data_IF_885155087815
#
_entry.id   IF_885155087815
#
_cell.length_a   1.000
_cell.length_b   1.000
_cell.length_c   1.000
_cell.angle_alpha   90.00
_cell.angle_beta   90.00
_cell.angle_gamma   90.00
#
_symmetry.space_group_name_H-M   'P 1'
#
loop_
_entity.id
_entity.type
_entity.pdbx_description
1 polymer ?
#
# COMPACT_ATOMS: atom_id res chain seq x y z
N UNK A 1 -13.99 -9.50 4.81
CA UNK A 1 -12.74 -10.14 5.38
C UNK A 1 -11.80 -8.79 5.23
N UNK A 2 -10.99 -8.92 6.14
CA UNK A 2 -10.15 -7.43 5.58
C UNK A 2 -9.46 -8.00 4.30
N UNK A 3 -8.84 -7.03 3.51
CA UNK A 3 -7.87 -7.44 2.35
C UNK A 3 -6.51 -7.03 2.53
N UNK A 4 -5.49 -8.14 2.29
CA UNK A 4 -3.93 -8.45 2.27
C UNK A 4 -3.62 -7.89 0.72
N UNK A 5 -3.28 -6.73 0.75
CA UNK A 5 -2.24 -7.00 -0.44
C UNK A 5 -0.77 -6.31 -0.37
N UNK A 6 -0.49 -6.64 -1.88
CA UNK A 6 1.01 -5.83 -1.64
C UNK A 6 0.98 -4.92 -2.84
N UNK A 7 1.98 -3.48 -2.66
CA UNK A 7 2.60 -2.40 -3.71
C UNK A 7 3.62 -3.60 -3.57
N UNK A 8 4.57 -3.70 -5.22
CA UNK A 8 5.75 -4.15 -5.90
C UNK A 8 5.64 -2.79 -6.37
N UNK A 9 6.75 -2.15 -6.08
CA UNK A 9 7.58 -0.57 -6.59
C UNK A 9 9.58 -0.89 -6.44
N UNK A 10 9.81 0.36 -7.56
CA UNK A 10 10.66 0.83 -7.98
C UNK A 10 11.67 1.23 -6.93
N UNK A 11 10.64 1.84 -5.67
CA UNK A 11 11.18 3.27 -4.94
C UNK A 11 10.30 3.26 -3.76
N UNK A 12 11.12 3.29 -2.38
CA UNK A 12 10.15 2.96 -1.11
C UNK A 12 9.07 3.85 -1.15
N UNK A 13 8.03 3.54 -0.91
CA UNK A 13 6.59 4.08 -0.76
C UNK A 13 6.62 5.76 0.25
N UNK A 14 6.58 6.76 -0.53
CA UNK A 14 6.67 8.21 0.42
C UNK A 14 5.46 8.38 0.86
N UNK A 15 5.34 9.12 2.56
CA UNK A 15 4.07 9.43 2.95
C UNK A 15 3.48 10.53 2.36
N UNK A 16 4.22 11.33 1.55
CA UNK A 16 3.37 12.66 0.95
C UNK A 16 3.29 11.89 -0.10
N UNK A 17 3.84 11.47 -1.32
CA UNK A 17 3.03 10.69 -2.54
C UNK A 17 2.03 9.79 -2.32
N UNK A 18 2.27 9.23 -0.81
CA UNK A 18 1.11 8.27 -1.18
C UNK A 18 -0.60 9.10 -0.63
N UNK A 19 -0.11 10.11 0.55
CA UNK A 19 -0.82 11.12 0.71
C UNK A 19 -1.81 12.04 0.25
N UNK A 20 -0.81 12.11 -1.30
CA UNK A 20 -1.61 13.14 -2.22
C UNK A 20 -2.64 11.66 -3.48
N UNK A 21 -2.12 10.81 -3.52
CA UNK A 21 -2.77 10.01 -3.97
C UNK A 21 -4.31 9.81 -3.63
N UNK A 22 -4.21 9.37 -2.60
CA UNK A 22 -4.99 9.11 -1.34
C UNK A 22 -5.96 9.53 -1.10
N UNK A 23 -5.77 11.26 -1.24
CA UNK A 23 -6.81 12.56 -0.92
C UNK A 23 -7.58 12.89 -2.16
N UNK A 24 -7.08 12.35 -3.30
CA UNK A 24 -7.84 12.35 -4.84
C UNK A 24 -9.07 11.81 -4.45
N UNK A 25 -9.22 10.47 -3.88
CA UNK A 25 -10.45 9.38 -3.80
C UNK A 25 -10.88 9.74 -2.28
N UNK A 26 -10.24 9.93 -1.49
CA UNK A 26 -10.64 10.15 -0.12
C UNK A 26 -10.04 11.53 0.76
N UNK A 27 -10.51 12.41 -0.10
CA UNK A 27 -10.15 14.15 0.45
C UNK A 27 -10.48 14.28 1.75
N UNK A 28 -11.23 13.42 2.70
CA UNK A 28 -11.17 13.81 4.04
C UNK A 28 -10.59 12.54 5.26
N UNK A 29 -9.52 12.13 4.18
CA UNK A 29 -9.01 11.04 5.32
C UNK A 29 -7.52 11.47 5.44
N UNK A 30 -7.29 11.22 6.50
CA UNK A 30 -5.90 11.95 7.46
C UNK A 30 -4.67 10.55 7.21
N UNK A 31 -3.97 10.88 7.55
CA UNK A 31 -3.02 10.28 7.57
C UNK A 31 -2.14 10.17 8.49
N UNK A 32 -1.84 9.28 9.78
CA UNK A 32 -0.77 8.66 10.97
C UNK A 32 -0.30 7.71 10.83
N UNK A 33 1.27 8.30 11.33
CA UNK A 33 2.90 7.78 10.62
C UNK A 33 3.40 7.39 12.27
N UNK A 34 3.48 6.00 12.57
CA UNK A 34 3.88 5.28 13.55
C UNK A 34 5.40 5.53 14.10
N UNK A 35 5.93 6.79 13.86
CA UNK A 35 7.91 6.49 13.65
C UNK A 35 8.22 5.06 14.22
N UNK A 36 7.89 4.41 15.38
CA UNK A 36 8.77 3.25 16.10
C UNK A 36 8.87 1.64 14.89
N UNK A 37 7.21 2.01 14.27
CA UNK A 37 7.26 0.90 13.63
C UNK A 37 7.44 1.30 11.89
N UNK A 38 7.39 2.59 11.77
CA UNK A 38 7.44 3.29 10.45
C UNK A 38 5.79 2.50 9.46
N UNK A 39 5.15 2.45 10.51
CA UNK A 39 3.08 2.31 10.25
C UNK A 39 3.04 3.46 9.72
N UNK A 40 2.19 3.49 8.47
CA UNK A 40 1.39 4.54 8.14
C UNK A 40 -0.25 4.12 8.36
N UNK A 41 -1.11 4.93 9.03
CA UNK A 41 -2.50 4.66 8.73
C UNK A 41 -3.64 5.65 8.33
N UNK A 42 -4.36 5.54 7.47
CA UNK A 42 -4.96 6.22 6.66
C UNK A 42 -6.56 6.31 7.29
N UNK A 43 -6.99 7.51 8.07
CA UNK A 43 -8.53 7.34 8.64
C UNK A 43 -9.27 8.32 8.05
N UNK A 44 -10.78 7.74 7.81
CA UNK A 44 -11.71 8.84 7.58
C UNK A 44 -12.14 9.72 8.69
N UNK A 45 -12.88 10.51 8.54
CA UNK A 45 -13.49 11.46 9.55
C UNK A 45 -14.20 10.91 10.74
N UNK A 46 -14.46 9.97 10.84
CA UNK A 46 -15.10 9.07 11.72
C UNK A 46 -14.22 8.05 12.75
N UNK A 47 -12.37 8.54 12.29
CA UNK A 47 -11.11 8.13 12.70
C UNK A 47 -11.40 6.41 12.76
N UNK A 48 -11.78 6.13 11.34
CA UNK A 48 -12.11 4.29 10.97
C UNK A 48 -10.71 4.20 10.21
N UNK A 49 -10.04 3.65 10.73
CA UNK A 49 -9.08 3.03 9.75
C UNK A 49 -9.28 2.34 8.03
N UNK A 50 -8.82 3.17 6.86
CA UNK A 50 -9.52 2.90 5.67
C UNK A 50 -8.47 2.02 5.39
N UNK A 51 -7.34 2.53 5.09
CA UNK A 51 -5.65 1.99 4.91
C UNK A 51 -4.90 1.51 6.15
N UNK A 52 -4.30 0.87 6.06
CA UNK A 52 -2.91 0.85 6.82
C UNK A 52 -1.61 -0.09 6.11
N UNK A 53 -0.48 1.04 6.03
CA UNK A 53 0.92 0.99 5.12
C UNK A 53 1.66 0.26 5.60
N UNK A 54 2.73 -0.87 5.80
CA UNK A 54 3.58 -1.07 6.58
C UNK A 54 4.71 -0.55 5.76
N UNK A 55 6.54 -0.19 6.48
CA UNK A 55 7.01 0.29 5.84
C UNK A 55 7.76 -0.38 4.44
N UNK A 56 8.03 -0.04 3.44
CA UNK A 56 8.53 -0.54 2.79
C UNK A 56 9.73 -1.45 2.61
N UNK A 57 9.94 -2.59 2.24
CA UNK A 57 11.29 -3.61 2.66
C UNK A 57 11.57 -3.76 0.87
N UNK A 58 13.22 -3.87 1.01
CA UNK A 58 13.87 -4.30 -0.36
C UNK A 58 13.25 -5.57 -0.37
N UNK A 59 12.84 -5.90 -1.70
CA UNK A 59 13.08 -7.23 -2.25
C UNK A 59 14.27 -8.36 -2.79
N UNK A 60 14.50 -9.05 -1.98
CA UNK A 60 15.76 -10.04 -1.67
C UNK A 60 15.22 -11.55 -2.24
N UNK A 61 15.53 -11.58 -3.16
CA UNK A 61 16.24 -13.16 -3.68
C UNK A 61 15.69 -14.14 -2.73
N UNK A 62 14.62 -14.98 -2.69
CA UNK A 62 14.60 -16.09 -1.22
C UNK A 62 14.19 -15.56 -0.33
N UNK A 63 13.59 -14.43 0.29
CA UNK A 63 13.12 -13.76 0.79
C UNK A 63 11.75 -13.63 0.54
N UNK A 64 11.11 -12.84 1.48
CA UNK A 64 9.32 -12.94 1.69
C UNK A 64 8.59 -11.89 0.22
N UNK A 65 8.07 -12.27 -0.52
CA UNK A 65 7.56 -11.95 -1.63
C UNK A 65 8.16 -12.83 -3.09
N UNK A 66 9.02 -13.63 -3.04
CA UNK A 66 9.47 -14.20 -4.24
C UNK A 66 8.35 -15.13 -4.63
N UNK A 67 7.21 -15.69 -4.50
CA UNK A 67 6.82 -16.52 -5.48
C UNK A 67 6.04 -15.67 -5.93
N UNK A 68 5.67 -14.28 -5.76
CA UNK A 68 4.99 -13.27 -6.42
C UNK A 68 5.56 -12.64 -7.35
N UNK A 69 6.56 -12.27 -7.10
CA UNK A 69 7.70 -11.99 -8.31
C UNK A 69 8.25 -12.80 -9.49
N UNK A 70 7.98 -14.36 -9.01
CA UNK A 70 8.13 -14.84 -9.87
C UNK A 70 6.99 -15.32 -10.96
N UNK A 71 5.84 -15.02 -10.42
CA UNK A 71 4.43 -14.94 -11.02
C UNK A 71 4.39 -13.44 -12.21
N UNK A 72 5.71 -12.27 -11.83
CA UNK A 72 5.26 -11.05 -12.83
C UNK A 72 6.97 -10.53 -13.03
N UNK A 73 7.35 -11.77 -14.34
CA UNK A 73 8.65 -11.90 -14.65
C UNK A 73 9.27 -10.56 -15.54
N UNK A 74 8.24 -8.99 -15.84
CA UNK A 74 8.75 -8.41 -16.82
C UNK A 74 8.77 -6.97 -16.37
N UNK A 75 9.04 -6.69 -15.01
CA UNK A 75 9.37 -5.44 -14.04
C UNK A 75 10.69 -6.13 -12.70
N UNK A 76 11.90 -5.84 -12.57
CA UNK A 76 12.26 -6.11 -11.64
C UNK A 76 12.02 -4.53 -10.21
N UNK A 77 11.05 -5.31 -9.56
CA UNK A 77 10.64 -4.41 -8.36
C UNK A 77 11.51 -4.25 -7.44
N UNK A 78 11.80 -3.33 -7.02
CA UNK A 78 13.11 -3.25 -5.85
C UNK A 78 12.27 -3.12 -4.46
N UNK A 79 11.21 -2.47 -4.34
CA UNK A 79 10.59 -2.66 -3.01
C UNK A 79 9.47 -3.22 -3.13
N UNK A 80 8.64 -3.58 -1.51
CA UNK A 80 7.49 -4.50 -1.07
C UNK A 80 7.03 -3.78 0.00
N UNK A 81 5.67 -3.34 -0.13
CA UNK A 81 4.76 -2.70 0.73
C UNK A 81 3.71 -3.65 0.85
N UNK A 82 3.52 -3.80 2.24
CA UNK A 82 2.64 -4.96 2.45
C UNK A 82 1.17 -3.04 3.31
N UNK A 83 0.37 -3.84 2.83
CA UNK A 83 -0.80 -2.63 2.49
C UNK A 83 -2.23 -3.71 3.01
N UNK A 84 -2.74 -3.21 3.95
CA UNK A 84 -4.02 -4.00 4.68
C UNK A 84 -5.39 -2.89 4.78
N UNK A 85 -6.33 -3.39 3.62
CA UNK A 85 -7.96 -2.77 3.78
C UNK A 85 -8.35 -3.33 4.68
N UNK A 86 -8.98 -2.51 5.60
CA UNK A 86 -9.86 -3.10 6.85
C UNK A 86 -11.35 -3.31 5.90
N UNK A 87 -12.40 -4.43 6.77
CA UNK A 87 -13.65 -3.98 5.95
C UNK A 87 -14.71 -3.61 6.60
N UNK A 88 -14.95 -2.32 5.56
CA UNK A 88 -15.80 -1.58 5.38
C UNK A 88 -16.29 -0.95 4.05
N UNK A 89 -17.07 0.11 4.40
CA UNK A 89 -18.37 0.65 3.24
C UNK A 89 -17.07 1.38 1.80
N UNK A 90 -15.90 2.07 2.31
CA UNK A 90 -14.75 2.55 1.13
C UNK A 90 -13.90 1.24 0.95
N UNK A 91 -14.04 -0.20 1.18
CA UNK A 91 -13.05 -0.89 0.97
C UNK A 91 -12.55 -1.05 -0.98
N UNK A 92 -13.59 -0.61 -1.87
CA UNK A 92 -13.29 -0.54 -2.81
C UNK A 92 -12.85 0.40 -3.10
N UNK A 93 -13.23 2.05 -2.50
CA UNK A 93 -12.24 2.82 -3.03
C UNK A 93 -10.89 3.41 -2.32
N UNK A 94 -10.83 2.51 -1.18
CA UNK A 94 -9.65 2.43 -0.48
C UNK A 94 -8.59 1.36 -1.58
N UNK A 95 -9.02 0.13 -1.88
CA UNK A 95 -8.61 -0.17 -2.91
C UNK A 95 -8.07 0.44 -4.46
N UNK A 96 -8.91 1.53 -4.92
CA UNK A 96 -8.39 2.28 -6.12
C UNK A 96 -7.63 2.93 -5.80
N UNK A 97 -7.48 3.66 -4.30
CA UNK A 97 -6.55 4.76 -3.76
C UNK A 97 -4.98 4.05 -3.71
N UNK A 98 -5.26 2.58 -3.19
CA UNK A 98 -3.77 2.05 -3.48
C UNK A 98 -3.04 1.43 -4.56
N UNK A 99 -4.37 1.31 -5.67
CA UNK A 99 -3.98 1.09 -7.62
C UNK A 99 -3.29 2.47 -8.06
N UNK A 100 -3.86 3.71 -7.64
CA UNK A 100 -3.05 4.70 -7.94
C UNK A 100 -2.48 5.28 -7.23
N UNK A 101 -1.77 4.99 -5.60
CA UNK A 101 -0.72 4.70 -4.94
C UNK A 101 0.48 3.98 -5.52
N UNK A 102 0.02 2.85 -6.12
CA UNK A 102 0.99 1.93 -6.87
C UNK A 102 1.43 2.45 -7.87
N UNK A 103 0.88 2.80 -8.93
CA UNK A 103 0.88 3.90 -10.29
C UNK A 103 2.01 5.46 -9.82
N UNK A 104 1.42 6.24 -8.67
CA UNK A 104 2.61 6.90 -8.79
C UNK A 104 3.74 6.28 -8.37
N UNK A 105 4.82 5.61 -7.42
CA UNK A 105 5.66 5.19 -7.56
C UNK A 105 5.79 4.04 -8.50
N UNK A 106 5.60 4.04 -10.08
CA UNK A 106 5.49 3.24 -11.16
C UNK A 106 5.49 1.45 -10.62
N UNK A 107 4.91 1.11 -9.50
CA UNK A 107 4.41 -0.07 -8.91
C UNK A 107 3.41 -0.91 -9.36
N UNK A 108 2.73 -1.87 -8.86
CA UNK A 108 1.73 -2.78 -9.42
C UNK A 108 1.45 -3.24 -7.82
N UNK A 109 -0.29 -3.59 -7.99
CA UNK A 109 -1.16 -4.27 -6.99
C UNK A 109 -1.02 -5.75 -6.78
N UNK A 110 -0.69 -5.98 -6.03
CA UNK A 110 -0.89 -7.55 -5.66
C UNK A 110 -1.46 -7.79 -4.40
N UNK A 111 -2.95 -9.18 -4.99
CA UNK A 111 -3.39 -9.39 -3.90
C UNK A 111 -3.08 -10.81 -2.99
N UNK A 112 -1.98 -10.42 -1.54
CA UNK A 112 -1.82 -11.58 -0.49
C UNK A 112 -2.78 -12.37 -0.96
N UNK A 113 -2.19 -13.72 -1.15
CA UNK A 113 -2.94 -15.16 -0.84
C UNK A 113 -2.67 -16.06 0.00
#
# INVERSE_FOLDING_TARGET
MPTEIVVLSDRPMDTEIANRALTELLPDAESFEFAESGLSLYVDLSQTTVISAFPSVEVTIGGAGTDLLVSRPRRHYQYWTDIVIPDHSLAETAREAVERMAQAFSGVVCDRK
#
